data_IF_681055983719
#
_entry.id   IF_681055983719
#
_cell.length_a   1.000
_cell.length_b   1.000
_cell.length_c   1.000
_cell.angle_alpha   90.00
_cell.angle_beta   90.00
_cell.angle_gamma   90.00
#
_symmetry.space_group_name_H-M   'P 1'
#
loop_
_entity.id
_entity.type
_entity.pdbx_description
1 polymer ?
#
# COMPACT_ATOMS: atom_id res chain seq x y z
N UNK A 1 3.70 7.48 -17.00
CA UNK A 1 3.47 8.14 -15.68
C UNK A 1 4.41 8.54 -14.86
N UNK A 2 5.06 9.65 -14.45
CA UNK A 2 6.21 10.05 -13.47
C UNK A 2 6.02 10.16 -12.34
N UNK A 3 6.19 8.85 -11.19
CA UNK A 3 6.12 9.07 -9.78
C UNK A 3 7.40 9.14 -8.66
N UNK A 4 7.34 9.90 -8.19
CA UNK A 4 8.25 10.07 -6.89
C UNK A 4 8.37 8.98 -6.13
N UNK A 5 9.78 8.68 -6.34
CA UNK A 5 10.25 7.36 -5.07
C UNK A 5 10.30 8.14 -3.75
N UNK A 6 10.56 7.22 -3.08
CA UNK A 6 10.67 7.84 -1.54
C UNK A 6 12.33 8.80 -1.01
N UNK A 7 13.18 8.21 -2.58
CA UNK A 7 14.45 8.76 -2.03
C UNK A 7 14.85 9.80 -2.93
N UNK A 8 13.59 10.62 -3.71
CA UNK A 8 13.94 11.56 -4.78
C UNK A 8 14.43 11.45 -6.12
N UNK A 9 14.11 10.38 -6.14
CA UNK A 9 14.11 9.80 -7.83
C UNK A 9 12.81 9.55 -8.67
N UNK A 10 13.31 10.07 -10.00
CA UNK A 10 11.75 9.44 -10.91
C UNK A 10 11.85 8.62 -11.21
N UNK A 11 10.88 7.86 -11.05
CA UNK A 11 10.84 6.56 -11.50
C UNK A 11 9.56 6.84 -12.82
N UNK A 12 10.09 6.29 -14.02
CA UNK A 12 8.97 5.74 -15.28
C UNK A 12 8.35 4.98 -15.27
N UNK A 13 6.82 5.13 -15.23
CA UNK A 13 6.40 3.85 -15.45
C UNK A 13 6.05 3.85 -16.95
N UNK A 14 6.97 3.37 -17.81
CA UNK A 14 7.12 2.23 -18.76
C UNK A 14 5.77 1.16 -19.09
N UNK A 15 5.80 0.55 -18.59
CA UNK A 15 3.95 -0.65 -18.35
C UNK A 15 3.38 -0.41 -17.42
N UNK A 16 2.38 0.44 -17.29
CA UNK A 16 1.38 0.69 -15.94
C UNK A 16 0.54 -1.14 -15.59
N UNK A 17 0.82 -1.66 -16.78
CA UNK A 17 0.08 -3.36 -16.44
C UNK A 17 0.93 -4.01 -15.64
N UNK A 18 2.41 -3.80 -15.67
CA UNK A 18 3.40 -4.60 -15.12
C UNK A 18 3.08 -4.16 -13.69
N UNK A 19 3.44 -2.62 -13.44
CA UNK A 19 2.84 -2.32 -11.82
C UNK A 19 1.48 -2.74 -11.09
N UNK A 20 0.73 -2.82 -12.08
CA UNK A 20 -0.96 -3.23 -11.36
C UNK A 20 -0.88 -4.49 -11.16
N UNK A 21 -0.09 -5.59 -11.87
CA UNK A 21 0.19 -6.84 -11.86
C UNK A 21 0.82 -7.25 -10.29
N UNK A 22 1.88 -6.14 -10.14
CA UNK A 22 3.33 -6.42 -8.91
C UNK A 22 2.62 -5.61 -8.30
N UNK A 23 1.61 -4.79 -7.49
CA UNK A 23 0.88 -3.92 -6.97
C UNK A 23 1.32 -5.03 -5.15
N UNK A 24 2.23 -3.62 -4.63
CA UNK A 24 2.54 -3.83 -2.99
C UNK A 24 1.04 -4.59 -2.69
N UNK A 25 1.61 -5.05 -1.30
CA UNK A 25 0.56 -6.08 -0.09
C UNK A 25 0.08 -4.42 0.38
N UNK A 26 -0.90 -4.67 1.24
CA UNK A 26 -1.42 -3.55 1.61
C UNK A 26 -0.80 -3.65 3.30
N UNK A 27 -0.56 -2.60 4.03
CA UNK A 27 0.64 -2.47 5.31
C UNK A 27 -0.10 -1.71 6.11
N UNK A 28 -0.50 -2.20 7.63
CA UNK A 28 -1.03 -1.78 8.33
C UNK A 28 -0.11 -0.44 8.84
N UNK A 29 -0.75 0.96 9.00
CA UNK A 29 -0.13 2.20 9.21
C UNK A 29 0.83 2.02 10.81
N UNK A 30 0.11 1.67 11.79
CA UNK A 30 0.01 1.43 12.61
C UNK A 30 1.46 0.38 13.48
N UNK A 31 1.12 -1.14 12.73
CA UNK A 31 1.86 -2.39 13.11
C UNK A 31 3.00 -2.64 12.19
N UNK A 32 2.76 -1.91 10.84
CA UNK A 32 3.39 -2.21 9.38
C UNK A 32 2.94 -3.87 9.25
N UNK A 33 2.43 -4.69 9.55
CA UNK A 33 1.48 -5.77 9.53
C UNK A 33 1.24 -5.85 7.87
N UNK A 34 1.31 -7.16 6.97
CA UNK A 34 0.41 -7.57 5.58
C UNK A 34 -0.80 -7.41 6.16
N UNK A 35 -1.96 -6.15 5.50
CA UNK A 35 -3.38 -7.15 5.93
C UNK A 35 -4.05 -7.33 4.85
N UNK A 36 -4.48 -9.09 5.04
CA UNK A 36 -4.55 -10.16 4.36
C UNK A 36 -6.41 -9.73 3.92
N UNK A 37 -7.21 -9.34 4.76
CA UNK A 37 -8.56 -8.36 4.10
C UNK A 37 -9.09 -7.31 5.17
N UNK A 38 -9.70 -6.43 4.44
CA UNK A 38 -10.56 -5.37 5.34
C UNK A 38 -11.88 -5.22 4.16
N UNK A 39 -13.10 -4.97 5.36
CA UNK A 39 -14.46 -4.93 4.80
C UNK A 39 -14.16 -3.44 3.95
N UNK A 40 -13.61 -2.59 4.53
CA UNK A 40 -13.19 -1.33 3.89
C UNK A 40 -12.05 -0.98 3.24
N UNK A 41 -12.04 -0.97 2.04
CA UNK A 41 -10.91 -0.85 1.35
C UNK A 41 -10.08 0.33 2.20
N UNK A 42 -10.79 1.75 2.27
CA UNK A 42 -10.43 3.00 2.74
C UNK A 42 -9.42 3.27 3.77
N UNK A 43 -9.33 1.85 4.75
CA UNK A 43 -8.79 1.75 6.21
C UNK A 43 -7.38 1.81 5.91
N UNK A 44 -6.50 2.25 6.52
CA UNK A 44 -5.03 2.09 6.87
C UNK A 44 -4.33 1.52 8.06
N UNK A 45 -5.33 0.75 9.17
CA UNK A 45 -4.88 -0.11 10.17
C UNK A 45 -5.34 -1.12 10.10
N UNK A 46 -5.05 -2.19 10.44
CA UNK A 46 -5.40 -3.72 10.39
C UNK A 46 -6.37 -4.16 11.79
N UNK A 47 -7.55 -4.55 11.62
CA UNK A 47 -8.39 -5.41 12.04
C UNK A 47 -8.12 -5.23 13.52
N UNK A 48 -6.87 -5.43 14.44
CA UNK A 48 -5.93 -5.79 15.52
C UNK A 48 -5.86 -4.17 16.22
N UNK A 49 -5.50 -3.52 15.22
CA UNK A 49 -4.99 -2.23 15.78
C UNK A 49 -6.20 -1.12 14.98
N UNK A 50 -7.34 -1.50 15.28
CA UNK A 50 -9.30 -0.96 14.96
C UNK A 50 -9.73 -0.99 16.04
N UNK A 51 -9.33 -2.15 16.66
CA UNK A 51 -10.26 -2.61 17.89
C UNK A 51 -9.50 -2.49 19.39
N UNK A 52 -8.48 -1.86 19.77
CA UNK A 52 -7.27 -1.06 20.51
C UNK A 52 -7.58 0.10 20.64
N UNK A 53 -9.35 0.37 20.83
CA UNK A 53 -10.06 1.89 21.40
C UNK A 53 -10.44 1.99 22.41
#
# INVERSE_FOLDING_TARGET
>A
MIVRNGNGGIDMIDQPMEFFRNLPTKTCAHCGKEIDEQHEAYHNKCDDCVHEE
#
